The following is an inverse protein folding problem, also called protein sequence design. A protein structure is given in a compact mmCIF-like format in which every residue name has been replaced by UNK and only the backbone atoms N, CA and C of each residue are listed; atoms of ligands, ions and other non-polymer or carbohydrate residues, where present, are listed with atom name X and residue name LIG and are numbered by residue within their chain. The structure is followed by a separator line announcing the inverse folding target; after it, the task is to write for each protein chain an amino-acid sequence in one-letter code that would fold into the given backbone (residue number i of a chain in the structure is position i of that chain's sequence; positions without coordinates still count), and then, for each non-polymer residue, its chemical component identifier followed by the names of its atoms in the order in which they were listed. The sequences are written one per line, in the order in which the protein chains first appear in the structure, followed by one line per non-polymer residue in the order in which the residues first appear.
data_IF_226237572525
#
_entry.id   IF_226237572525
#
_cell.length_a   1.000
_cell.length_b   1.000
_cell.length_c   1.000
_cell.angle_alpha   90.00
_cell.angle_beta   90.00
_cell.angle_gamma   90.00
#
_symmetry.space_group_name_H-M   'P 1'
#
loop_
_entity.id
_entity.type
_entity.pdbx_description
1 polymer ?
#
# COMPACT_ATOMS: atom_id res chain seq x y z
N UNK A 1 35.02 -6.64 -23.42
CA UNK A 1 34.72 -6.90 -21.59
C UNK A 1 33.57 -6.00 -21.15
N UNK A 2 32.87 -6.07 -21.10
CA UNK A 2 31.41 -5.16 -20.30
C UNK A 2 31.73 -4.97 -19.21
N UNK A 3 31.80 -3.95 -18.84
CA UNK A 3 32.09 -3.16 -17.35
C UNK A 3 30.48 -2.79 -16.84
N UNK A 4 30.04 -2.99 -15.17
CA UNK A 4 28.90 -2.63 -14.79
C UNK A 4 29.14 -0.92 -14.76
N UNK A 5 27.64 -0.49 -15.20
CA UNK A 5 27.29 1.46 -14.87
C UNK A 5 26.71 1.48 -13.72
N UNK A 6 27.13 2.41 -13.11
CA UNK A 6 26.25 2.95 -11.99
C UNK A 6 25.30 3.68 -12.39
N UNK A 7 23.75 3.15 -12.03
CA UNK A 7 22.56 3.80 -12.54
C UNK A 7 22.14 4.58 -11.41
N UNK A 8 21.53 5.91 -11.00
CA UNK A 8 20.14 6.13 -9.70
C UNK A 8 19.00 6.23 -10.37
N UNK A 9 17.76 5.63 -9.48
CA UNK A 9 16.95 5.79 -9.79
C UNK A 9 15.91 6.78 -10.17
N UNK A 10 15.62 7.37 -10.30
CA UNK A 10 14.34 8.99 -10.79
C UNK A 10 13.45 9.00 -9.31
N UNK A 11 13.56 10.06 -8.80
CA UNK A 11 12.55 10.22 -7.90
C UNK A 11 11.12 9.93 -8.91
N UNK A 12 9.96 9.25 -7.72
CA UNK A 12 9.08 8.75 -7.87
C UNK A 12 8.01 9.51 -7.25
N UNK A 13 7.21 10.13 -7.01
CA UNK A 13 5.79 10.92 -6.95
C UNK A 13 4.70 9.60 -6.10
N UNK A 14 4.40 9.30 -5.58
CA UNK A 14 3.03 8.51 -4.93
C UNK A 14 1.84 8.39 -4.20
N UNK A 15 0.67 8.50 -4.59
CA UNK A 15 -0.26 8.84 -3.37
C UNK A 15 -0.23 7.35 -2.07
N UNK A 16 -0.44 7.71 -1.39
CA UNK A 16 -0.29 6.73 0.05
C UNK A 16 -1.28 7.05 1.08
N UNK A 17 -2.07 5.79 1.01
CA UNK A 17 -3.24 5.92 2.91
C UNK A 17 -2.49 5.17 3.02
N UNK A 18 -2.58 5.24 4.55
CA UNK A 18 -2.37 4.36 5.56
C UNK A 18 -3.76 3.64 6.18
N UNK A 19 -4.04 2.30 5.88
CA UNK A 19 -4.85 1.35 6.07
C UNK A 19 -4.99 0.85 7.67
N UNK A 20 -5.90 2.13 8.69
CA UNK A 20 -6.32 1.65 10.09
C UNK A 20 -7.50 0.99 9.79
N UNK A 21 -8.12 0.94 11.48
CA UNK A 21 -9.50 0.77 11.62
C UNK A 21 -10.50 2.23 10.89
N UNK A 22 -9.89 3.06 11.31
CA UNK A 22 -10.75 4.32 11.28
C UNK A 22 -10.79 4.94 9.44
N UNK A 23 -9.27 4.37 8.88
CA UNK A 23 -9.35 4.81 7.56
C UNK A 23 -9.87 3.09 6.81
N UNK A 24 -10.42 2.38 7.17
CA UNK A 24 -10.46 1.27 6.77
C UNK A 24 -11.98 1.48 4.75
N UNK A 25 -12.55 2.03 5.54
CA UNK A 25 -13.72 2.46 4.62
C UNK A 25 -13.24 3.62 3.26
N UNK A 26 -12.45 4.46 3.11
CA UNK A 26 -11.94 5.45 2.37
C UNK A 26 -10.96 4.51 1.80
N UNK A 27 -10.13 4.05 2.64
CA UNK A 27 -8.87 2.91 1.55
C UNK A 27 -9.36 2.21 0.83
N UNK A 28 -10.33 1.44 1.06
CA UNK A 28 -11.53 0.45 0.18
C UNK A 28 -11.98 1.33 -0.58
N UNK A 29 -12.66 2.24 -0.61
CA UNK A 29 -13.10 3.05 -1.86
C UNK A 29 -11.93 3.48 -2.42
N UNK A 30 -11.02 4.28 -2.07
CA UNK A 30 -9.88 4.82 -3.15
C UNK A 30 -9.19 3.42 -4.01
N UNK A 31 -9.04 2.37 -3.74
CA UNK A 31 -8.47 1.34 -4.60
C UNK A 31 -9.43 0.30 -5.17
N UNK A 32 -10.71 0.71 -4.79
CA UNK A 32 -12.08 -0.32 -5.40
C UNK A 32 -11.39 -1.56 -4.40
N UNK A 33 -10.87 -1.61 -3.82
CA UNK A 33 -11.29 -2.90 -2.57
C UNK A 33 -12.32 -3.13 -1.79
N UNK A 34 -11.77 -4.27 -1.18
CA UNK A 34 -12.93 -4.96 -0.73
C UNK A 34 -12.41 -5.63 0.73
N UNK A 35 -13.16 -5.22 1.74
CA UNK A 35 -13.07 -5.19 3.26
C UNK A 35 -13.66 -6.65 3.13
N UNK A 36 -12.47 -7.25 4.12
CA UNK A 36 -12.82 -8.61 4.29
C UNK A 36 -12.67 -8.66 6.09
N UNK A 37 -13.01 -9.09 6.79
CA UNK A 37 -11.67 -9.59 8.18
C UNK A 37 -11.77 -10.61 8.52
N UNK A 38 -10.04 -10.97 9.27
CA UNK A 38 -9.80 -12.19 9.67
C UNK A 38 -10.10 -12.59 11.22
N UNK A 39 -11.22 -13.81 11.21
CA UNK A 39 -11.31 -14.32 12.95
C UNK A 39 -10.09 -14.71 13.27
N UNK A 40 -9.15 -13.50 14.16
CA UNK A 40 -8.35 -14.23 15.50
C UNK A 40 -8.52 -14.59 16.32
N UNK A 41 -9.25 -14.18 16.43
CA UNK A 41 -10.35 -14.92 17.89
C UNK A 41 -11.69 -14.31 18.12
N UNK A 42 -12.60 -15.32 18.39
CA UNK A 42 -13.93 -15.23 18.89
C UNK A 42 -14.48 -13.96 19.62
N UNK A 43 -13.58 -13.07 19.85
CA UNK A 43 -13.77 -11.57 20.22
C UNK A 43 -13.30 -10.07 19.44
N UNK A 44 -12.76 -10.61 18.35
CA UNK A 44 -11.70 -9.77 17.50
C UNK A 44 -11.57 -10.44 16.25
N UNK A 45 -12.64 -9.48 15.21
CA UNK A 45 -12.62 -9.11 13.49
C UNK A 45 -11.21 -7.98 13.16
N UNK A 46 -10.12 -8.40 12.75
CA UNK A 46 -9.23 -8.07 12.40
C UNK A 46 -9.46 -7.19 11.24
N UNK A 47 -9.73 -6.23 10.91
CA UNK A 47 -10.08 -5.59 9.27
C UNK A 47 -8.77 -6.02 8.58
N UNK A 48 -9.31 -6.40 6.78
CA UNK A 48 -8.22 -6.88 5.86
C UNK A 48 -8.96 -6.27 4.83
N UNK A 49 -7.99 -5.53 4.06
CA UNK A 49 -8.37 -5.16 2.82
C UNK A 49 -7.57 -5.60 1.47
N UNK A 50 -8.74 -6.44 0.63
CA UNK A 50 -8.00 -7.39 -0.58
C UNK A 50 -8.73 -6.41 -1.82
N UNK A 51 -7.21 -6.38 -2.34
CA UNK A 51 -7.48 -5.62 -4.16
C UNK A 51 -7.15 -6.47 -4.76
N UNK A 52 -7.91 -6.47 -5.64
CA UNK A 52 -8.09 -7.60 -7.17
C UNK A 52 -7.51 -6.74 -8.05
N UNK A 53 -6.76 -7.76 -9.03
CA UNK A 53 -6.65 -7.07 -10.43
C UNK A 53 -5.11 -6.20 -10.45
N UNK A 54 -4.37 -6.41 -10.15
CA UNK A 54 -2.76 -5.85 -9.81
C UNK A 54 -2.67 -6.61 -10.57
N UNK A 55 -0.69 -5.97 -11.35
CA UNK A 55 -0.15 -6.51 -12.32
C UNK A 55 -0.07 -7.93 -11.26
N UNK A 56 0.77 -7.98 -9.88
CA UNK A 56 0.71 -9.06 -9.36
C UNK A 56 -0.37 -9.81 -8.64
N UNK A 57 -1.56 -9.85 -9.22
CA UNK A 57 -2.55 -10.84 -9.05
C UNK A 57 -3.07 -10.19 -7.63
N UNK A 58 -3.63 -10.60 -6.48
CA UNK A 58 -4.50 -10.30 -5.41
C UNK A 58 -3.49 -9.96 -3.76
N UNK A 59 -3.43 -8.50 -3.56
CA UNK A 59 -2.89 -7.96 -2.37
C UNK A 59 -3.71 -7.73 -1.43
N UNK A 60 -3.29 -7.96 -0.22
CA UNK A 60 -3.73 -8.05 1.50
C UNK A 60 -3.12 -6.97 2.29
N UNK A 61 -3.85 -6.18 2.72
CA UNK A 61 -3.49 -4.91 3.49
C UNK A 61 -3.85 -5.58 4.79
N UNK A 62 -3.06 -5.21 5.94
CA UNK A 62 -3.76 -5.37 7.63
C UNK A 62 -3.62 -4.33 8.24
N UNK A 63 -4.40 -3.94 8.74
CA UNK A 63 -4.02 -2.35 10.19
C UNK A 63 -2.55 -2.20 10.45
N UNK A 64 -2.01 -0.99 9.87
CA UNK A 64 -0.82 -0.50 10.20
C UNK A 64 -0.07 -0.15 8.75
N UNK A 65 -0.44 -1.10 7.61
CA UNK A 65 -0.06 -1.04 6.09
C UNK A 65 -0.22 0.19 5.85
N UNK A 66 0.63 0.57 4.79
CA UNK A 66 0.24 1.59 3.82
C UNK A 66 -0.16 1.19 2.43
N UNK A 67 -1.25 1.66 2.25
CA UNK A 67 -1.52 1.31 0.33
C UNK A 67 -1.16 2.45 -0.36
N UNK A 68 -0.53 2.55 -1.08
CA UNK A 68 0.07 3.43 -2.19
C UNK A 68 -0.01 2.92 -3.89
N UNK A 69 -0.49 4.30 -4.59
CA UNK A 69 -0.66 3.94 -5.80
C UNK A 69 0.63 4.58 -6.84
N UNK A 70 1.11 3.92 -8.11
CA UNK A 70 2.12 4.08 -8.73
C UNK A 70 1.27 4.93 -9.97
N UNK A 71 2.48 5.82 -10.50
CA UNK A 71 2.13 6.66 -11.96
C UNK A 71 1.26 6.04 -12.57
N UNK A 72 1.48 4.59 -13.02
CA UNK A 72 0.32 4.12 -14.11
C UNK A 72 -0.45 3.34 -13.30
N UNK A 73 -1.25 3.93 -11.98
CA UNK A 73 -2.45 3.52 -11.55
C UNK A 73 -2.59 2.12 -10.86
N UNK A 74 -0.79 1.25 -10.45
CA UNK A 74 -1.15 0.27 -10.03
C UNK A 74 -0.60 0.42 -8.75
N UNK A 75 -1.62 -0.26 -7.23
CA UNK A 75 -1.73 -0.53 -6.67
C UNK A 75 -1.14 -1.65 -5.29
N UNK A 76 -0.11 -0.90 -4.64
CA UNK A 76 0.85 -1.63 -3.80
C UNK A 76 0.21 -1.45 -1.99
N UNK A 77 0.79 -2.67 -1.58
CA UNK A 77 0.96 -2.87 -0.27
C UNK A 77 2.31 -3.06 0.36
N UNK A 78 2.44 -1.74 1.66
CA UNK A 78 4.19 -1.99 2.22
C UNK A 78 3.76 -1.79 3.57
N UNK A 79 4.67 -2.53 4.66
CA UNK A 79 4.44 -2.78 5.70
C UNK A 79 5.29 -1.25 6.32
N UNK A 80 4.48 -0.21 7.31
CA UNK A 80 4.93 0.75 7.60
C UNK A 80 6.70 1.13 7.72
N UNK A 81 6.92 0.60 8.72
CA UNK A 81 8.76 0.34 8.72
C UNK A 81 9.41 0.64 7.00
N UNK A 82 8.97 -0.30 6.17
CA UNK A 82 9.42 -1.04 5.12
C UNK A 82 8.70 0.55 3.86
N UNK A 83 7.94 1.18 4.23
CA UNK A 83 7.23 2.05 3.48
C UNK A 83 8.24 3.79 3.86
N UNK A 84 7.96 4.25 5.08
CA UNK A 84 9.03 5.10 5.79
C UNK A 84 10.31 5.09 5.66
N UNK A 85 10.88 3.97 5.62
CA UNK A 85 12.23 3.89 5.23
C UNK A 85 12.47 4.29 3.36
N UNK A 86 11.57 4.50 2.56
CA UNK A 86 11.54 4.55 1.29
C UNK A 86 10.90 6.13 1.01
N UNK A 87 9.80 6.57 1.41
CA UNK A 87 9.06 7.40 1.36
C UNK A 87 8.87 8.38 2.11
N UNK A 88 9.15 10.15 1.96
CA UNK A 88 9.07 10.98 3.22
C UNK A 88 7.63 12.02 2.40
N UNK A 89 6.83 12.14 3.24
CA UNK A 89 5.75 13.07 2.97
C UNK A 89 5.99 14.71 2.28
N UNK A 90 5.52 14.86 0.92
CA UNK A 90 6.09 15.93 0.20
C UNK A 90 4.71 16.65 0.74
N UNK A 91 4.75 18.06 1.49
CA UNK A 91 3.55 19.22 1.56
C UNK A 91 3.10 19.42 0.53
N UNK A 92 1.77 19.37 0.20
CA UNK A 92 1.27 20.15 -0.95
C UNK A 92 0.71 21.82 -0.92
N UNK A 93 1.87 22.09 -1.61
CA UNK A 93 1.46 24.10 -0.68
C UNK A 93 0.22 24.12 -1.76
#
# INVERSE_FOLDING_TARGET
MHQPSLHQQKPVRIEAMRFTTDTAEDVARWCDGVLGGTRRSARTRTPVLTIFGQIHGTIRAMPGDYVYRTRDGSFFVAGPAAFETQYEPVSTH
#
